data_IF_492530679718
#
_entry.id   IF_492530679718
#
_cell.length_a   1.000
_cell.length_b   1.000
_cell.length_c   1.000
_cell.angle_alpha   90.00
_cell.angle_beta   90.00
_cell.angle_gamma   90.00
#
_symmetry.space_group_name_H-M   'P 1'
#
loop_
_entity.id
_entity.type
_entity.pdbx_description
1 polymer ?
#
# COMPACT_ATOMS: atom_id res chain seq x y z
N UNK A 1 17.93 22.53 15.58
CA UNK A 1 17.09 22.65 14.50
C UNK A 1 16.95 20.66 13.85
N UNK A 2 17.77 20.11 14.25
CA UNK A 2 17.56 18.68 13.37
C UNK A 2 17.22 17.73 14.58
N UNK A 3 17.66 18.08 15.63
CA UNK A 3 17.06 17.96 16.88
C UNK A 3 15.40 17.68 17.09
N UNK A 4 15.35 19.00 17.32
CA UNK A 4 13.68 19.25 17.31
C UNK A 4 12.97 18.38 16.14
N UNK A 5 13.04 18.58 14.82
CA UNK A 5 12.80 17.64 13.86
C UNK A 5 12.57 16.20 13.75
N UNK A 6 13.54 15.92 14.38
CA UNK A 6 13.54 14.36 14.95
C UNK A 6 12.65 13.96 15.84
N UNK A 7 12.79 14.26 17.05
CA UNK A 7 11.86 15.07 18.29
C UNK A 7 10.33 14.91 18.17
N UNK A 8 9.72 16.10 16.80
CA UNK A 8 8.75 16.17 16.28
C UNK A 8 7.98 15.09 15.28
N UNK A 9 8.99 14.16 14.56
CA UNK A 9 8.39 13.30 13.80
C UNK A 9 8.47 12.27 14.68
N UNK A 10 8.82 11.78 15.34
CA UNK A 10 8.68 10.81 16.58
C UNK A 10 6.92 10.96 17.60
N UNK A 11 6.94 12.38 17.80
CA UNK A 11 5.80 12.64 18.20
C UNK A 11 4.44 12.39 17.37
N UNK A 12 5.00 12.73 15.91
CA UNK A 12 3.61 12.35 14.90
C UNK A 12 3.56 10.65 14.70
N UNK A 13 4.29 9.98 14.88
CA UNK A 13 4.60 9.24 14.72
C UNK A 13 3.56 8.27 15.90
N UNK A 14 3.60 8.61 16.95
CA UNK A 14 3.17 8.07 18.37
C UNK A 14 1.30 8.36 18.31
N UNK A 15 1.15 10.01 17.74
CA UNK A 15 0.25 10.23 17.72
C UNK A 15 -0.91 9.23 17.07
N UNK A 16 0.16 9.24 15.46
CA UNK A 16 -0.77 8.82 14.51
C UNK A 16 -0.97 7.22 14.81
N UNK A 17 -0.16 6.58 15.37
CA UNK A 17 -0.25 5.39 16.01
C UNK A 17 -1.39 5.42 16.88
N UNK A 18 -1.55 6.26 18.16
CA UNK A 18 -2.47 6.12 18.51
C UNK A 18 -3.93 6.72 18.48
N UNK A 19 -4.14 7.41 17.04
CA UNK A 19 -5.35 7.64 16.10
C UNK A 19 -5.24 6.53 15.96
N UNK A 20 -4.76 5.86 15.16
CA UNK A 20 -5.40 4.48 13.98
C UNK A 20 -5.33 3.85 15.09
N UNK A 21 -5.21 3.06 16.62
CA UNK A 21 -5.74 2.08 17.09
C UNK A 21 -7.03 2.37 17.14
N UNK A 22 -7.18 3.72 18.19
CA UNK A 22 -8.48 4.21 18.65
C UNK A 22 -9.51 4.34 17.85
N UNK A 23 -9.20 4.85 16.45
CA UNK A 23 -10.30 5.50 15.43
C UNK A 23 -10.71 3.94 14.78
N UNK A 24 -9.82 3.19 14.30
CA UNK A 24 -10.16 1.91 13.40
C UNK A 24 -11.17 1.20 13.97
N UNK A 25 -10.97 0.67 15.42
CA UNK A 25 -12.37 -0.20 16.07
C UNK A 25 -13.46 0.77 16.18
N UNK A 26 -13.48 2.39 16.17
CA UNK A 26 -14.84 3.25 15.97
C UNK A 26 -15.30 3.00 14.72
N UNK A 27 -14.62 3.24 13.61
CA UNK A 27 -14.90 2.64 12.06
C UNK A 27 -15.67 2.19 11.66
N UNK A 28 -14.78 0.40 12.46
CA UNK A 28 -15.31 -0.59 12.11
C UNK A 28 -16.51 -0.95 12.76
N UNK A 29 -17.14 -0.39 13.68
CA UNK A 29 -18.58 -0.49 14.15
C UNK A 29 -19.79 0.51 13.98
N UNK A 30 -19.17 1.73 13.44
CA UNK A 30 -19.77 2.51 12.49
C UNK A 30 -20.38 2.14 11.42
N UNK A 31 -19.03 0.98 10.45
CA UNK A 31 -19.65 0.57 9.10
C UNK A 31 -20.27 -0.13 9.06
N UNK A 32 -20.29 -1.32 10.59
CA UNK A 32 -21.06 -2.23 10.41
C UNK A 32 -22.77 -1.81 10.72
N UNK A 33 -22.50 -0.94 11.65
CA UNK A 33 -23.66 -0.26 12.29
C UNK A 33 -25.07 0.09 10.70
N UNK A 34 -24.05 1.37 10.27
CA UNK A 34 -24.43 1.83 8.71
C UNK A 34 -24.97 0.75 7.87
N UNK A 35 -24.22 -0.48 7.71
CA UNK A 35 -24.40 -1.33 6.32
C UNK A 35 -25.66 -2.18 7.15
N UNK A 36 -25.83 -2.21 8.45
CA UNK A 36 -27.33 -3.43 9.00
C UNK A 36 -28.62 -2.00 9.01
N UNK A 37 -28.51 -1.46 9.07
CA UNK A 37 -29.52 -0.30 9.29
C UNK A 37 -30.23 0.38 7.67
N UNK A 38 -29.58 -0.50 6.75
CA UNK A 38 -29.73 -0.24 5.11
C UNK A 38 -30.67 -1.56 4.79
N UNK A 39 -32.13 -0.98 4.67
CA UNK A 39 -32.72 -1.90 4.83
C UNK A 39 -32.60 -2.78 2.62
N UNK A 40 -32.35 -2.21 2.30
CA UNK A 40 -31.77 -2.82 0.95
C UNK A 40 -30.57 -3.26 0.74
N UNK A 41 -29.92 -3.30 1.28
CA UNK A 41 -28.38 -4.21 2.08
C UNK A 41 -28.60 -5.48 2.04
N UNK A 42 -28.11 -6.43 0.98
CA UNK A 42 -27.95 -7.80 1.33
C UNK A 42 -26.74 -7.97 2.10
N UNK A 43 -26.45 -9.31 3.13
CA UNK A 43 -25.58 -9.44 3.79
C UNK A 43 -23.81 -9.91 2.93
N UNK A 44 -24.25 -10.43 2.01
CA UNK A 44 -22.90 -10.26 0.65
C UNK A 44 -22.59 -8.54 0.83
N UNK A 45 -23.75 -7.93 0.63
CA UNK A 45 -23.17 -6.50 0.22
C UNK A 45 -21.97 -6.04 2.04
N UNK A 46 -22.15 -6.38 2.98
CA UNK A 46 -21.85 -6.49 4.24
C UNK A 46 -20.67 -6.76 4.81
N UNK A 47 -20.99 -8.07 3.83
CA UNK A 47 -19.36 -8.55 4.16
C UNK A 47 -18.32 -8.74 3.07
N UNK A 48 -18.34 -8.11 1.68
CA UNK A 48 -17.91 -7.19 0.73
C UNK A 48 -17.56 -6.09 1.29
N UNK A 49 -18.33 -5.23 1.91
CA UNK A 49 -18.07 -3.96 2.55
C UNK A 49 -16.24 -4.08 3.54
N UNK A 50 -16.85 -4.79 4.49
CA UNK A 50 -16.02 -5.48 5.61
C UNK A 50 -14.53 -6.10 4.89
N UNK A 51 -14.31 -6.76 3.60
CA UNK A 51 -13.34 -7.50 3.12
C UNK A 51 -12.46 -5.96 2.34
N UNK A 52 -13.60 -4.67 2.06
CA UNK A 52 -12.80 -3.92 1.53
C UNK A 52 -11.97 -3.12 2.61
N UNK A 53 -12.85 -2.79 3.78
CA UNK A 53 -11.96 -2.21 5.36
C UNK A 53 -10.64 -3.11 5.30
N UNK A 54 -10.61 -4.25 5.25
CA UNK A 54 -9.70 -4.87 5.64
C UNK A 54 -8.06 -5.03 4.95
N UNK A 55 -8.72 -4.51 3.47
CA UNK A 55 -7.85 -5.04 2.38
C UNK A 55 -7.29 -3.32 2.26
N UNK A 56 -8.13 -2.55 2.65
CA UNK A 56 -7.64 -0.64 2.42
C UNK A 56 -6.73 -0.94 3.57
N UNK A 57 -6.93 -1.78 4.84
CA UNK A 57 -5.38 -1.35 5.62
C UNK A 57 -4.39 -2.24 5.56
N UNK A 58 -4.67 -3.15 4.91
CA UNK A 58 -3.29 -3.95 4.50
C UNK A 58 -2.85 -3.48 3.54
N UNK A 59 -3.15 -2.37 2.79
CA UNK A 59 -2.52 -1.96 1.23
C UNK A 59 -1.78 -0.69 1.76
N UNK A 60 -2.59 0.04 3.61
CA UNK A 60 -1.71 1.25 3.70
C UNK A 60 -0.82 0.64 4.41
N UNK A 61 -0.79 -0.24 5.73
CA UNK A 61 0.27 -0.87 5.96
C UNK A 61 1.39 -1.30 4.73
N UNK A 62 1.14 -2.07 3.72
CA UNK A 62 2.05 -2.25 2.45
C UNK A 62 2.68 -0.97 2.13
N UNK A 63 2.13 0.08 2.15
CA UNK A 63 2.81 1.43 1.70
C UNK A 63 3.52 1.91 2.43
N UNK A 64 3.22 2.15 3.97
CA UNK A 64 3.72 2.31 5.19
C UNK A 64 5.23 1.83 5.02
N UNK A 65 5.02 0.13 5.22
CA UNK A 65 6.19 -0.94 5.02
C UNK A 65 7.47 -0.39 3.72
N UNK A 66 6.87 -0.27 2.60
CA UNK A 66 7.86 0.66 1.83
C UNK A 66 8.29 2.07 1.69
N UNK A 67 7.84 2.97 2.09
CA UNK A 67 8.31 4.49 2.97
C UNK A 67 9.10 4.00 4.19
N UNK A 68 8.77 3.38 5.28
CA UNK A 68 9.70 3.32 6.60
C UNK A 68 10.71 2.37 6.73
N UNK A 69 10.49 1.52 5.36
CA UNK A 69 11.64 0.02 5.14
C UNK A 69 12.60 0.03 4.06
N UNK A 70 12.16 0.76 3.39
CA UNK A 70 13.04 1.96 1.58
C UNK A 70 14.38 1.27 1.83
N UNK A 71 15.41 1.74 2.71
CA UNK A 71 16.51 1.70 2.65
C UNK A 71 17.18 0.21 3.25
N UNK A 72 16.33 -0.61 3.61
CA UNK A 72 16.82 -1.84 4.31
C UNK A 72 15.73 -3.00 3.02
N UNK A 73 14.92 -2.20 2.37
CA UNK A 73 14.67 -3.51 1.29
C UNK A 73 15.07 -3.24 0.22
N UNK A 74 15.89 -1.72 -0.59
CA UNK A 74 16.62 -1.54 -1.06
C UNK A 74 17.94 -2.44 -0.99
N UNK A 75 18.85 -2.15 -0.06
CA UNK A 75 19.93 -3.57 0.18
C UNK A 75 19.52 -4.94 -0.23
N UNK A 76 18.29 -5.18 0.59
CA UNK A 76 17.71 -6.65 0.59
C UNK A 76 17.37 -7.28 -0.51
N UNK A 77 16.45 -6.49 -1.54
CA UNK A 77 15.48 -7.13 -2.88
C UNK A 77 16.59 -6.75 -3.64
N UNK A 78 17.54 -5.76 -3.84
CA UNK A 78 17.77 -5.16 -4.97
C UNK A 78 19.06 -5.57 -5.63
N UNK A 79 19.05 -6.12 -7.00
CA UNK A 79 20.96 -6.55 -7.24
C UNK A 79 21.24 -5.40 -7.78
N UNK A 80 21.04 -4.97 -8.79
CA UNK A 80 21.57 -3.81 -9.67
C UNK A 80 20.79 -3.02 -9.52
N UNK A 81 21.56 -1.86 -8.94
CA UNK A 81 21.16 -0.55 -8.77
C UNK A 81 21.17 0.48 -9.96
N UNK A 82 22.00 0.50 -10.90
CA UNK A 82 21.85 0.80 -12.18
C UNK A 82 20.50 1.15 -13.13
N UNK A 83 19.62 0.12 -12.54
CA UNK A 83 18.87 -0.02 -13.56
C UNK A 83 17.41 -0.74 -13.01
N UNK A 84 17.01 -0.15 -11.65
CA UNK A 84 16.40 -0.46 -10.43
C UNK A 84 14.80 0.61 -10.02
N UNK A 85 13.96 -0.18 -9.91
CA UNK A 85 13.07 0.64 -9.45
C UNK A 85 12.91 0.71 -8.13
N UNK A 86 13.34 1.97 -7.30
CA UNK A 86 13.64 2.06 -5.95
C UNK A 86 12.78 1.69 -4.74
N UNK A 87 12.41 1.63 -3.47
CA UNK A 87 11.71 1.43 -2.72
C UNK A 87 11.46 2.57 -1.65
N UNK A 88 10.57 3.47 -1.53
CA UNK A 88 10.72 3.98 -0.76
C UNK A 88 9.35 5.44 -1.22
N UNK A 89 8.68 5.36 -2.31
CA UNK A 89 7.64 6.84 -2.67
C UNK A 89 6.80 5.60 -1.24
N UNK A 90 5.58 6.47 -1.06
CA UNK A 90 4.59 6.75 0.69
C UNK A 90 3.64 6.44 -0.14
N UNK A 91 3.19 6.85 -1.74
CA UNK A 91 2.24 6.37 -2.25
C UNK A 91 2.12 4.61 -2.88
N UNK A 92 3.13 4.35 -2.89
CA UNK A 92 3.46 2.86 -3.53
C UNK A 92 3.43 1.85 -2.80
N UNK A 93 3.02 0.71 -2.92
CA UNK A 93 3.22 -0.96 -2.05
C UNK A 93 4.35 -1.03 -2.52
N UNK A 94 4.92 -2.23 -1.37
CA UNK A 94 6.12 -3.06 -1.41
C UNK A 94 6.19 -4.09 -2.67
N UNK A 95 4.87 -4.38 -2.27
CA UNK A 95 4.34 -5.44 -4.04
C UNK A 95 4.49 -4.57 -5.29
N UNK A 96 3.99 -3.41 -5.89
CA UNK A 96 4.05 -2.63 -6.76
C UNK A 96 5.66 -2.86 -6.52
N UNK A 97 6.45 -2.23 -6.30
CA UNK A 97 7.87 -1.94 -6.30
C UNK A 97 8.46 -2.52 -6.61
N UNK A 98 8.13 -4.42 -5.97
CA UNK A 98 8.71 -5.66 -6.45
C UNK A 98 8.78 -6.12 -8.05
N UNK A 99 7.19 -5.73 -8.16
CA UNK A 99 6.50 -6.28 -9.47
C UNK A 99 7.41 -5.33 -10.73
N UNK A 100 7.57 -3.84 -10.85
CA UNK A 100 8.32 -3.25 -11.37
C UNK A 100 9.91 -4.11 -11.64
N UNK A 101 10.60 -3.67 -10.16
CA UNK A 101 12.16 -4.58 -10.25
C UNK A 101 12.11 -6.33 -11.10
N UNK A 102 10.82 -6.90 -10.44
CA UNK A 102 10.56 -7.89 -11.49
C UNK A 102 10.46 -8.26 -12.37
N UNK A 103 10.06 -7.13 -13.16
CA UNK A 103 10.18 -7.00 -15.08
C UNK A 103 11.38 -6.16 -15.62
N UNK A 104 12.27 -5.51 -14.71
CA UNK A 104 13.19 -5.17 -14.96
C UNK A 104 14.74 -6.28 -14.65
N UNK A 105 14.22 -7.33 -14.42
CA UNK A 105 15.19 -8.37 -13.72
C UNK A 105 16.33 -7.57 -12.86
N UNK A 106 16.03 -6.85 -12.19
CA UNK A 106 17.08 -6.34 -11.10
C UNK A 106 17.15 -6.86 -10.08
N UNK A 107 15.67 -8.01 -9.35
CA UNK A 107 15.95 -8.36 -8.28
C UNK A 107 16.79 -9.28 -7.73
N UNK A 108 17.59 -9.03 -6.55
CA UNK A 108 17.92 -10.39 -5.45
C UNK A 108 17.65 -11.38 -5.47
N UNK A 109 18.26 -12.62 -5.16
CA UNK A 109 17.64 -13.72 -4.79
C UNK A 109 16.74 -13.60 -4.03
N UNK A 110 16.72 -13.16 -2.45
CA UNK A 110 16.09 -12.53 -1.88
C UNK A 110 14.21 -12.27 -2.02
N UNK A 111 14.86 -10.83 -2.80
CA UNK A 111 14.20 -10.01 -3.85
C UNK A 111 12.90 -11.34 -4.49
N UNK A 112 13.14 -11.92 -5.53
CA UNK A 112 12.83 -13.24 -6.17
C UNK A 112 11.97 -14.21 -5.19
N UNK A 113 12.58 -14.89 -4.12
CA UNK A 113 11.99 -15.25 -3.43
C UNK A 113 10.24 -14.77 -2.58
N UNK A 114 10.36 -13.46 -2.07
CA UNK A 114 9.75 -12.44 -1.76
C UNK A 114 8.51 -12.48 -2.48
N UNK A 115 9.03 -12.24 -4.01
CA UNK A 115 7.76 -12.27 -5.16
C UNK A 115 7.07 -13.72 -5.08
N UNK A 116 7.52 -14.79 -5.36
CA UNK A 116 6.99 -16.13 -5.48
C UNK A 116 6.11 -16.46 -4.17
N UNK A 117 6.47 -16.07 -2.70
CA UNK A 117 5.94 -16.06 -1.79
C UNK A 117 4.49 -15.12 -1.83
N UNK A 118 4.85 -13.94 -2.16
CA UNK A 118 3.57 -12.88 -2.69
C UNK A 118 2.66 -13.61 -3.83
N UNK A 119 3.00 -14.19 -4.85
CA UNK A 119 2.27 -15.05 -5.79
C UNK A 119 1.51 -16.31 -5.53
N UNK A 120 2.10 -16.75 -4.50
CA UNK A 120 1.62 -17.83 -3.93
C UNK A 120 0.46 -17.90 -2.76
N UNK A 121 0.52 -16.76 -2.34
CA UNK A 121 -0.61 -15.85 -1.19
C UNK A 121 -1.80 -15.71 -2.69
N UNK A 122 -1.23 -14.92 -3.13
CA UNK A 122 -2.48 -14.37 -4.19
C UNK A 122 -1.45 -14.16 -5.91
N UNK A 123 -2.01 -15.08 -6.82
CA UNK A 123 -1.55 -14.97 -7.89
C UNK A 123 -1.38 -14.19 -8.92
N UNK A 124 -0.27 -13.79 -9.00
CA UNK A 124 0.92 -12.53 -9.68
C UNK A 124 0.79 -11.49 -9.11
N UNK A 125 0.17 -11.28 -7.31
CA UNK A 125 0.25 -10.00 -6.62
C UNK A 125 1.05 -8.94 -7.61
N UNK A 126 2.67 -8.75 -7.60
CA UNK A 126 3.00 -8.07 -7.47
C UNK A 126 3.10 -7.63 -9.23
N UNK A 127 2.02 -8.34 -10.26
CA UNK A 127 2.51 -7.72 -11.16
C UNK A 127 1.53 -6.85 -11.41
N UNK A 128 0.09 -7.60 -10.57
CA UNK A 128 -1.76 -6.72 -10.32
C UNK A 128 -1.02 -5.45 -9.64
N UNK A 129 -0.35 -5.26 -8.65
CA UNK A 129 -0.13 -4.13 -8.04
C UNK A 129 0.78 -3.44 -8.80
N UNK A 130 2.24 -3.47 -10.16
CA UNK A 130 2.15 -2.81 -10.81
C UNK A 130 1.00 -2.24 -11.54
N UNK A 131 0.23 -2.65 -12.56
CA UNK A 131 -0.26 -2.53 -13.53
C UNK A 131 -1.34 -1.80 -12.02
N UNK A 132 -2.15 -2.40 -11.45
CA UNK A 132 -2.86 -0.89 -10.18
C UNK A 132 -1.78 0.26 -10.60
N UNK A 133 -0.79 0.53 -10.27
CA UNK A 133 -0.35 2.33 -10.03
C UNK A 133 -0.28 3.18 -11.60
N UNK A 134 -0.03 1.90 -12.42
CA UNK A 134 0.11 2.48 -13.64
C UNK A 134 -1.22 3.38 -14.42
N UNK A 135 -2.24 2.04 -13.93
CA UNK A 135 -3.30 2.47 -14.19
C UNK A 135 -4.56 3.63 -13.23
N UNK A 136 -3.59 3.85 -12.11
CA UNK A 136 -4.16 5.04 -10.91
C UNK A 136 -3.07 6.39 -11.71
N UNK A 137 -2.30 6.05 -12.17
CA UNK A 137 -1.57 7.22 -12.92
C UNK A 137 -2.29 8.02 -14.20
N UNK A 138 -2.90 6.72 -14.92
CA UNK A 138 -3.30 7.16 -16.60
C UNK A 138 -5.04 7.70 -16.46
N UNK A 139 -5.41 7.41 -15.24
CA UNK A 139 -6.76 7.89 -14.64
C UNK A 139 -6.86 9.10 -14.25
N UNK A 140 -5.55 9.59 -13.90
CA UNK A 140 -5.38 10.79 -13.02
C UNK A 140 -4.99 11.86 -14.35
N UNK A 141 -4.27 11.38 -15.47
CA UNK A 141 -3.95 12.10 -16.49
C UNK A 141 -5.53 12.68 -17.50
N UNK A 142 -6.05 11.26 -17.52
CA UNK A 142 -7.01 11.51 -18.57
C UNK A 142 -8.39 12.47 -17.25
N UNK A 143 -8.63 12.23 -16.09
CA UNK A 143 -9.30 13.36 -15.48
C UNK A 143 -8.51 14.76 -15.22
N UNK A 144 -7.31 15.28 -15.35
CA UNK A 144 -6.92 16.20 -16.13
C UNK A 144 -6.97 16.90 -17.54
N UNK A 145 -6.87 16.09 -18.46
CA UNK A 145 -7.43 15.93 -20.09
C UNK A 145 -8.97 16.98 -19.65
N UNK A 146 -10.07 16.09 -19.10
CA UNK A 146 -11.31 16.64 -19.05
C UNK A 146 -11.54 17.81 -18.58
N UNK A 147 -10.90 18.15 -17.43
CA UNK A 147 -10.88 19.78 -16.47
C UNK A 147 -10.26 20.85 -17.45
N UNK A 148 -9.62 20.35 -18.39
CA UNK A 148 -8.72 21.21 -19.40
C UNK A 148 -9.19 21.55 -20.33
N UNK A 149 -10.10 20.96 -20.95
CA UNK A 149 -11.25 21.18 -22.03
C UNK A 149 -11.85 22.15 -21.61
#
# INVERSE_FOLDING_TARGET
MMIFKTIGGILLIVLALFLFVVITPLALLWKIGVSITNPNRKAVDVFAGMATYFVEIAASFDQLGNAAFSGFLNWLCIAQEKESYKFGDKDETISEVLGWNYRLNSLSKFGKTLVKFLDFLDRQHCRKAMYSGIEKAQRKIQFLEKISL
#
